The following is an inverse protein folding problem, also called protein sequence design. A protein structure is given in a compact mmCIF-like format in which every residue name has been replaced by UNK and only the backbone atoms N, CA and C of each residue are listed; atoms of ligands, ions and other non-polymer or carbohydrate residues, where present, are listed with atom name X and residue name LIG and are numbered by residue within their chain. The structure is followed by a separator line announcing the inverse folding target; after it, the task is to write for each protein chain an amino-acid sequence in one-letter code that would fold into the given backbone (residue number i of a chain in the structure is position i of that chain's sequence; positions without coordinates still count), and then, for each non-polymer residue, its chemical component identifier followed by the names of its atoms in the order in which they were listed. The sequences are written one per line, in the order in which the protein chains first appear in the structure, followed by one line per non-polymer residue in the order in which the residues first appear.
data_IF_420554958734
#
_entry.id   IF_420554958734
#
_cell.length_a   1.000
_cell.length_b   1.000
_cell.length_c   1.000
_cell.angle_alpha   90.00
_cell.angle_beta   90.00
_cell.angle_gamma   90.00
#
_symmetry.space_group_name_H-M   'P 1'
#
loop_
_entity.id
_entity.type
_entity.pdbx_description
1 polymer ?
#
# COMPACT_ATOMS: atom_id res chain seq x y z
N UNK A 1 -14.98 -19.25 2.43
CA UNK A 1 -15.42 -18.88 3.66
C UNK A 1 -16.37 -17.95 3.99
N UNK A 2 -17.17 -17.48 4.95
CA UNK A 2 -18.32 -16.76 5.30
C UNK A 2 -18.25 -15.39 4.84
N UNK A 3 -19.03 -14.81 4.34
CA UNK A 3 -19.27 -13.75 4.10
C UNK A 3 -19.41 -12.80 5.32
N UNK A 4 -18.63 -11.49 5.06
CA UNK A 4 -19.23 -10.56 6.29
C UNK A 4 -18.23 -9.46 5.64
N UNK A 5 -19.83 -8.51 5.90
CA UNK A 5 -19.38 -7.39 4.98
C UNK A 5 -18.63 -6.11 6.73
N UNK A 6 -18.65 -6.53 7.98
CA UNK A 6 -17.77 -6.23 8.76
C UNK A 6 -16.07 -5.48 8.49
N UNK A 7 -15.63 -6.91 7.70
CA UNK A 7 -14.45 -7.01 7.53
C UNK A 7 -13.81 -7.05 5.90
N UNK A 8 -13.10 -6.46 5.34
CA UNK A 8 -12.69 -6.65 4.11
C UNK A 8 -12.76 -7.92 3.41
N UNK A 9 -12.83 -8.28 2.50
CA UNK A 9 -13.11 -9.94 1.63
C UNK A 9 -11.36 -10.11 0.95
N UNK A 10 -10.35 -9.36 1.57
CA UNK A 10 -8.99 -9.48 0.77
C UNK A 10 -8.44 -10.47 2.15
N UNK A 11 -7.82 -11.69 1.76
CA UNK A 11 -7.38 -12.73 2.20
C UNK A 11 -6.53 -12.39 2.99
N UNK A 12 -4.85 -11.78 2.73
CA UNK A 12 -4.26 -10.69 3.68
C UNK A 12 -4.83 -9.12 4.02
N UNK A 13 -4.87 -8.99 5.23
CA UNK A 13 -5.41 -7.41 5.18
C UNK A 13 -4.12 -7.02 6.28
N UNK A 14 -3.23 -6.16 5.95
CA UNK A 14 -2.47 -5.27 6.98
C UNK A 14 -3.14 -4.31 7.69
N UNK A 15 -2.34 -3.95 8.78
CA UNK A 15 -2.97 -3.17 10.13
C UNK A 15 -1.82 -2.73 10.55
N UNK A 16 -2.13 -1.14 9.85
CA UNK A 16 -0.99 -0.44 9.92
C UNK A 16 -1.02 0.68 11.44
N UNK A 17 -0.25 1.14 11.67
CA UNK A 17 -0.50 1.86 13.07
C UNK A 17 0.34 3.47 12.56
N UNK A 18 -0.94 4.43 13.13
CA UNK A 18 -0.57 5.72 12.66
C UNK A 18 -1.22 6.20 13.95
N UNK A 19 -0.65 7.61 14.70
CA UNK A 19 -0.44 8.32 15.32
C UNK A 19 -1.91 8.74 15.45
N UNK A 20 -2.68 9.83 14.48
CA UNK A 20 -3.97 10.16 13.88
C UNK A 20 -4.09 9.23 12.77
N UNK A 21 -5.60 8.97 13.40
CA UNK A 21 -5.77 7.91 12.29
C UNK A 21 -6.99 8.25 11.16
N UNK A 22 -7.85 9.72 11.42
CA UNK A 22 -8.24 10.63 10.89
C UNK A 22 -7.42 11.55 9.68
N UNK A 23 -6.39 12.07 10.04
CA UNK A 23 -5.56 12.49 9.52
C UNK A 23 -4.63 11.53 8.35
N UNK A 24 -4.21 10.54 9.09
CA UNK A 24 -3.89 9.39 8.03
C UNK A 24 -4.88 8.70 6.70
N UNK A 25 -6.08 8.49 7.61
CA UNK A 25 -6.76 8.50 6.36
C UNK A 25 -7.48 9.35 5.15
N UNK A 26 -7.27 10.51 5.26
CA UNK A 26 -7.52 11.35 4.39
C UNK A 26 -6.33 11.85 3.51
N UNK A 27 -4.57 11.61 4.27
CA UNK A 27 -3.72 11.45 3.35
C UNK A 27 -3.77 10.36 2.29
N UNK A 28 -3.78 9.46 3.06
CA UNK A 28 -3.82 8.10 1.82
C UNK A 28 -4.60 8.34 0.58
N UNK A 29 -6.00 8.77 1.12
CA UNK A 29 -6.89 9.26 0.03
C UNK A 29 -6.43 9.81 -0.61
N UNK A 30 -5.86 11.07 -0.13
CA UNK A 30 -5.76 12.25 -1.09
C UNK A 30 -4.28 11.62 -1.67
N UNK A 31 -3.08 11.05 -1.32
CA UNK A 31 -2.28 11.01 -2.37
C UNK A 31 -1.87 9.78 -2.95
N UNK A 32 -2.67 8.70 -2.39
CA UNK A 32 -2.63 7.13 -3.11
C UNK A 32 -3.93 6.62 -3.71
N UNK A 33 -4.85 7.65 -3.36
CA UNK A 33 -6.42 6.66 -4.26
C UNK A 33 -6.85 6.04 -3.54
N UNK A 34 -6.23 5.32 -1.84
CA UNK A 34 -7.59 4.65 -1.37
C UNK A 34 -8.44 5.26 -1.15
N UNK A 35 -9.82 4.07 -0.88
CA UNK A 35 -10.84 4.15 -0.57
C UNK A 35 -11.23 4.24 0.74
N UNK A 36 -12.09 5.01 1.56
CA UNK A 36 -11.99 4.63 2.94
C UNK A 36 -13.50 3.35 2.84
N UNK A 37 -13.72 2.35 3.55
CA UNK A 37 -14.46 1.79 3.35
C UNK A 37 -15.74 1.34 5.00
N UNK A 38 -15.32 1.55 6.32
CA UNK A 38 -15.51 1.46 6.88
C UNK A 38 -14.92 2.62 8.14
N UNK A 39 -15.66 3.22 8.97
CA UNK A 39 -14.96 4.01 10.03
C UNK A 39 -15.54 3.78 11.09
N UNK A 40 -14.67 3.14 12.41
CA UNK A 40 -14.72 2.76 13.38
C UNK A 40 -14.41 3.96 14.36
N UNK A 41 -15.64 4.64 15.02
CA UNK A 41 -15.15 5.77 16.02
C UNK A 41 -14.63 6.60 15.16
N UNK A 42 -14.27 7.90 16.03
CA UNK A 42 -14.20 9.24 15.37
C UNK A 42 -12.12 8.96 14.92
N UNK A 43 -11.81 8.21 16.07
CA UNK A 43 -10.38 8.08 15.82
C UNK A 43 -9.69 6.58 16.35
N UNK A 44 -10.23 5.86 16.20
CA UNK A 44 -9.80 4.43 16.63
C UNK A 44 -9.44 3.59 15.42
N UNK A 45 -10.07 3.46 14.41
CA UNK A 45 -9.74 2.64 13.32
C UNK A 45 -11.01 3.23 11.99
N UNK A 46 -9.85 2.46 11.03
CA UNK A 46 -10.34 2.73 9.41
C UNK A 46 -10.28 1.43 8.53
N UNK A 47 -11.05 0.74 7.70
CA UNK A 47 -10.79 0.36 6.64
C UNK A 47 -10.84 1.04 5.43
N UNK A 48 -9.19 0.55 4.24
CA UNK A 48 -9.55 1.33 3.28
C UNK A 48 -9.19 0.11 2.29
N UNK A 49 -10.11 0.15 1.60
CA UNK A 49 -9.51 -0.34 -0.05
C UNK A 49 -9.21 0.08 -0.83
N UNK A 50 -7.95 -0.75 -1.11
CA UNK A 50 -6.49 -0.57 -2.08
C UNK A 50 -6.55 -1.67 -3.46
N UNK A 51 -7.11 -0.61 -4.35
CA UNK A 51 -7.57 -1.37 -5.45
C UNK A 51 -8.79 -1.69 -5.92
N UNK A 52 -9.27 -3.18 -6.42
CA UNK A 52 -10.39 -3.79 -6.55
C UNK A 52 -10.50 -5.05 -5.48
N UNK A 53 -9.05 -5.44 -5.18
CA UNK A 53 -8.77 -6.61 -4.40
C UNK A 53 -7.90 -7.04 -2.87
N UNK A 54 -7.62 -5.53 -2.51
CA UNK A 54 -6.56 -5.16 -1.54
C UNK A 54 -7.61 -4.31 -0.53
N UNK A 55 -7.07 -4.58 0.43
CA UNK A 55 -7.47 -3.36 1.95
C UNK A 55 -6.29 -3.07 2.78
N UNK A 56 -6.26 -2.53 3.15
CA UNK A 56 -5.65 -2.33 4.39
C UNK A 56 -6.44 -1.52 5.77
N UNK A 57 -6.12 -1.96 6.79
CA UNK A 57 -6.78 -1.38 8.59
C UNK A 57 -5.86 -0.26 8.67
N UNK A 58 -6.44 0.72 9.42
CA UNK A 58 -5.62 1.95 9.42
C UNK A 58 -5.79 2.05 11.19
N UNK A 59 -4.82 1.56 11.84
CA UNK A 59 -5.27 1.45 13.48
C UNK A 59 -4.74 2.66 14.13
N UNK A 60 -5.09 3.24 15.92
CA UNK A 60 -4.53 4.05 16.90
C UNK A 60 -3.48 3.42 17.16
N UNK A 61 -2.59 3.61 17.97
CA UNK A 61 -1.79 3.86 18.95
C UNK A 61 -1.86 2.95 19.99
N UNK A 62 -1.40 1.74 20.80
CA UNK A 62 -1.94 1.27 21.81
C UNK A 62 -0.94 0.37 22.36
N UNK A 63 -0.37 0.16 23.63
CA UNK A 63 0.34 -0.11 24.78
C UNK A 63 1.53 -0.97 24.06
N UNK A 64 0.99 -2.12 22.37
CA UNK A 64 1.15 -3.17 22.24
C UNK A 64 1.65 -2.91 20.43
N UNK A 65 1.37 -1.69 20.21
CA UNK A 65 1.46 -1.51 18.79
C UNK A 65 1.89 0.14 18.56
N UNK A 66 2.94 0.28 17.93
CA UNK A 66 3.31 1.52 17.58
C UNK A 66 3.45 2.12 16.09
N UNK A 67 3.64 3.00 15.65
CA UNK A 67 3.98 3.97 14.18
C UNK A 67 5.52 2.91 13.74
N UNK A 68 5.78 2.99 12.57
CA UNK A 68 7.81 2.85 12.20
C UNK A 68 7.86 4.20 12.80
N UNK A 69 9.50 3.16 13.26
CA UNK A 69 10.31 4.56 13.44
C UNK A 69 11.37 4.60 12.17
N UNK A 70 11.64 5.49 11.73
CA UNK A 70 12.41 6.24 10.47
C UNK A 70 13.57 5.33 10.97
N UNK A 71 14.04 4.37 8.90
CA UNK A 71 15.17 3.80 9.42
C UNK A 71 14.66 2.60 10.13
N UNK A 72 13.90 2.04 10.50
CA UNK A 72 13.81 0.64 11.02
C UNK A 72 12.19 -0.35 10.56
N UNK A 73 12.06 -0.47 9.57
CA UNK A 73 10.83 -0.60 9.08
C UNK A 73 11.52 -1.87 8.28
N UNK A 74 10.82 -3.21 8.31
CA UNK A 74 11.17 -4.15 8.26
C UNK A 74 10.32 -4.69 6.69
N UNK A 75 9.52 -4.17 6.78
CA UNK A 75 8.49 -4.41 5.43
C UNK A 75 7.87 -3.23 4.34
N UNK A 76 7.40 -3.85 3.38
CA UNK A 76 6.47 -2.44 2.87
C UNK A 76 5.17 -3.16 1.86
N UNK A 77 4.38 -2.63 1.59
CA UNK A 77 3.35 -2.62 0.81
C UNK A 77 3.79 -2.28 -0.43
N UNK A 78 3.21 -3.74 -1.17
CA UNK A 78 3.83 -3.84 -2.34
C UNK A 78 2.17 -3.56 -3.29
N UNK A 79 1.85 -2.82 -3.84
CA UNK A 79 0.16 -2.25 -4.49
C UNK A 79 0.63 -2.09 -6.21
N UNK A 80 -0.12 -2.78 -6.71
CA UNK A 80 -0.07 -3.08 -8.00
C UNK A 80 -1.17 -1.51 -9.00
N UNK A 81 -0.70 -1.28 -9.46
CA UNK A 81 -1.60 0.36 -10.35
C UNK A 81 -1.42 0.10 -11.27
N UNK A 82 -2.86 0.61 -12.30
CA UNK A 82 -3.04 0.65 -13.77
C UNK A 82 -2.20 1.60 -14.32
N UNK A 83 -1.67 2.75 -13.55
CA UNK A 83 -0.43 3.71 -14.32
C UNK A 83 0.36 4.74 -13.08
N UNK A 84 1.44 3.90 -13.30
CA UNK A 84 2.10 3.98 -11.79
C UNK A 84 2.63 5.13 -12.30
N UNK A 85 3.08 6.46 -13.05
CA UNK A 85 3.81 7.50 -13.66
C UNK A 85 2.46 8.76 -12.69
N UNK A 86 1.50 7.96 -13.39
CA UNK A 86 0.34 8.85 -12.68
C UNK A 86 0.17 9.33 -11.45
N UNK A 87 0.25 8.10 -10.76
CA UNK A 87 0.42 7.78 -9.30
C UNK A 87 1.45 8.58 -8.53
N UNK A 88 2.70 8.05 -9.35
CA UNK A 88 3.70 8.69 -8.60
C UNK A 88 3.76 10.46 -9.02
N UNK A 89 3.45 10.66 -9.37
CA UNK A 89 2.93 12.54 -9.96
C UNK A 89 2.21 13.24 -8.74
N UNK A 90 1.29 12.30 -7.94
CA UNK A 90 -0.01 12.32 -7.51
C UNK A 90 0.47 11.93 -6.02
N UNK A 91 1.07 11.30 -5.83
CA UNK A 91 1.98 11.09 -4.58
C UNK A 91 2.91 12.21 -3.71
N UNK A 92 3.44 12.73 -4.95
CA UNK A 92 4.94 13.30 -4.99
C UNK A 92 3.63 15.39 -4.63
N UNK A 93 2.93 15.40 -5.09
CA UNK A 93 2.30 16.76 -5.18
C UNK A 93 1.64 16.54 -3.79
N UNK A 94 1.16 15.57 -3.41
CA UNK A 94 0.81 15.39 -1.57
C UNK A 94 1.76 15.09 -0.30
N UNK A 95 3.04 15.35 -1.02
CA UNK A 95 3.66 15.26 -0.09
C UNK A 95 4.53 14.01 0.10
N UNK A 96 4.50 12.97 -0.38
CA UNK A 96 5.25 11.39 0.08
C UNK A 96 6.44 11.93 -0.32
N UNK A 97 6.75 11.04 0.83
CA UNK A 97 8.78 11.22 0.22
C UNK A 97 9.00 10.01 -0.82
N UNK A 98 9.78 10.83 -1.69
CA UNK A 98 10.10 9.31 -2.70
C UNK A 98 11.50 8.96 -2.65
N UNK A 99 11.27 7.57 -2.46
CA UNK A 99 12.90 6.75 -2.11
C UNK A 99 12.80 6.35 -3.12
N UNK A 100 12.38 6.06 -4.47
CA UNK A 100 12.83 5.61 -5.78
C UNK A 100 12.16 5.91 -6.54
N UNK A 101 12.12 7.19 -7.78
CA UNK A 101 11.61 7.32 -9.18
C UNK A 101 11.06 5.88 -9.77
N UNK A 102 9.84 5.91 -10.64
CA UNK A 102 9.63 5.32 -11.31
C UNK A 102 11.00 4.39 -12.35
N UNK A 103 10.98 3.21 -12.16
CA UNK A 103 11.85 2.75 -12.67
C UNK A 103 11.62 1.10 -13.25
N UNK A 104 11.98 1.16 -14.47
CA UNK A 104 11.50 -0.53 -15.38
C UNK A 104 12.48 -1.34 -14.86
N UNK A 105 12.20 -2.94 -14.74
CA UNK A 105 12.87 -3.75 -14.65
C UNK A 105 12.49 -4.73 -15.20
N UNK A 106 13.36 -5.52 -15.42
CA UNK A 106 13.17 -7.23 -16.37
C UNK A 106 12.48 -8.11 -15.88
N UNK A 107 11.56 -7.70 -15.03
CA UNK A 107 10.43 -8.87 -14.68
C UNK A 107 9.38 -7.90 -15.24
N UNK A 108 9.59 -7.03 -16.01
CA UNK A 108 8.31 -6.64 -16.59
C UNK A 108 7.65 -4.99 -16.27
N UNK A 109 7.50 -5.02 -14.80
CA UNK A 109 7.17 -3.38 -14.16
C UNK A 109 8.02 -2.69 -14.12
N UNK A 110 7.23 -1.68 -14.20
CA UNK A 110 7.44 -0.03 -13.68
C UNK A 110 7.17 -0.04 -11.82
N UNK A 111 8.24 0.29 -11.42
CA UNK A 111 7.85 0.74 -9.75
C UNK A 111 8.43 2.14 -9.30
N UNK A 112 7.80 2.46 -8.61
CA UNK A 112 8.39 3.54 -7.12
C UNK A 112 8.28 3.27 -6.30
N UNK A 113 8.67 3.72 -5.36
CA UNK A 113 9.14 3.59 -3.80
C UNK A 113 8.58 5.09 -2.76
N UNK A 114 7.97 5.04 -2.03
CA UNK A 114 7.52 5.77 -1.36
C UNK A 114 7.29 5.73 0.03
N UNK A 115 8.20 6.35 0.98
CA UNK A 115 6.93 6.64 2.41
C UNK A 115 5.81 7.68 2.93
N UNK A 116 4.95 7.00 3.49
CA UNK A 116 3.93 8.14 3.84
C UNK A 116 5.02 9.22 5.16
N UNK A 117 4.10 10.16 5.85
CA UNK A 117 4.34 10.97 6.34
C UNK A 117 5.03 10.67 7.85
N UNK A 118 4.26 9.48 8.01
CA UNK A 118 4.59 8.29 9.48
C UNK A 118 5.57 7.19 8.87
N UNK A 119 6.15 7.24 7.48
CA UNK A 119 7.14 6.40 7.56
C UNK A 119 7.19 4.80 7.51
N UNK A 120 5.56 4.60 7.26
CA UNK A 120 5.05 3.31 6.61
C UNK A 120 5.87 3.15 4.79
N UNK A 121 6.13 2.51 4.67
CA UNK A 121 6.67 2.52 3.08
C UNK A 121 6.19 1.24 2.33
N UNK A 122 5.95 1.83 1.05
CA UNK A 122 5.08 1.27 0.29
C UNK A 122 5.98 1.55 -1.36
N UNK A 123 5.34 0.68 -1.87
CA UNK A 123 5.68 0.47 -3.41
C UNK A 123 4.17 0.31 -4.50
N UNK A 124 4.63 0.92 -5.81
CA UNK A 124 3.56 0.92 -6.25
C UNK A 124 4.06 0.61 -7.64
N UNK A 125 3.63 -0.93 -8.05
CA UNK A 125 3.77 -1.05 -9.38
C UNK A 125 3.22 -1.36 -10.40
N UNK A 126 3.34 -1.07 -11.89
CA UNK A 126 2.60 -1.18 -13.18
C UNK A 126 3.26 -2.28 -13.80
N UNK A 127 2.29 -2.99 -14.01
CA UNK A 127 2.21 -4.40 -15.23
C UNK A 127 2.95 -3.87 -16.72
N UNK A 128 4.01 -3.60 -17.13
CA UNK A 128 4.11 -3.23 -18.50
C UNK A 128 4.02 -4.35 -19.73
N UNK A 129 4.21 -5.66 -19.14
CA UNK A 129 4.50 -6.88 -20.04
C UNK A 129 4.77 -7.84 -19.31
N UNK A 130 4.10 -9.15 -19.74
CA UNK A 130 4.31 -10.66 -19.14
C UNK A 130 5.65 -11.35 -19.40
N UNK A 131 6.50 -11.36 -18.47
CA UNK A 131 7.89 -11.62 -18.96
C UNK A 131 8.05 -13.12 -18.24
N UNK A 132 8.82 -13.80 -18.64
CA UNK A 132 8.95 -15.58 -18.56
C UNK A 132 9.92 -15.26 -17.25
N UNK A 133 9.15 -16.13 -16.09
CA UNK A 133 10.07 -15.84 -15.00
C UNK A 133 11.71 -15.85 -15.13
N UNK A 134 12.03 -17.05 -16.09
CA UNK A 134 13.65 -17.60 -16.36
C UNK A 134 13.89 -16.68 -17.01
N UNK A 135 13.61 -15.18 -17.43
CA UNK A 135 14.05 -14.37 -18.41
C UNK A 135 14.89 -13.85 -17.08
N UNK A 136 14.89 -13.65 -16.10
CA UNK A 136 15.59 -13.09 -15.15
C UNK A 136 15.66 -13.67 -13.65
N UNK A 137 16.14 -15.03 -14.02
CA UNK A 137 16.60 -15.70 -12.59
C UNK A 137 15.58 -16.29 -11.63
N UNK A 138 14.11 -16.00 -11.96
CA UNK A 138 12.84 -16.58 -11.57
C UNK A 138 12.58 -18.21 -11.74
N UNK A 139 12.11 -18.92 -10.87
CA UNK A 139 11.70 -20.44 -11.55
C UNK A 139 10.05 -20.35 -11.17
N UNK A 140 9.17 -20.65 -12.15
CA UNK A 140 7.86 -20.74 -12.07
C UNK A 140 7.13 -22.55 -12.06
N UNK A 141 7.00 -22.42 -10.28
CA UNK A 141 6.87 -23.90 -9.57
C UNK A 141 5.01 -23.87 -9.65
N UNK A 142 4.15 -22.90 -10.08
CA UNK A 142 2.86 -23.08 -10.69
C UNK A 142 2.24 -22.48 -11.48
N UNK A 143 1.35 -23.19 -12.11
CA UNK A 143 0.63 -22.13 -13.35
C UNK A 143 0.15 -20.63 -12.63
N UNK A 144 0.22 -20.09 -11.48
CA UNK A 144 -0.49 -19.25 -11.04
C UNK A 144 0.21 -17.63 -11.03
#
# INVERSE_FOLDING_TARGET
MRENRSIPSATVIPVLIYPDVREAVAWLTEAFGFVERIRIGESHRSQLRVGEGGAVIIGDVRSDRVPPRKGEVTHQMKVRVEDVNAHFARAQEHGATILKEPTDFEYGEREYDAADPWGHRWQFSETLEDVDPAAWGGTLLTDE
#
